data_IF_133987497711
#
_entry.id   IF_133987497711
#
_cell.length_a   1.000
_cell.length_b   1.000
_cell.length_c   1.000
_cell.angle_alpha   90.00
_cell.angle_beta   90.00
_cell.angle_gamma   90.00
#
_symmetry.space_group_name_H-M   'P 1'
#
loop_
_entity.id
_entity.type
_entity.pdbx_description
1 polymer ?
#
# COMPACT_ATOMS: atom_id res chain seq x y z
N UNK A 1 -8.55 -0.25 25.88
CA UNK A 1 -7.48 0.18 24.68
C UNK A 1 -8.36 -0.26 23.38
N UNK A 2 -7.70 0.24 22.62
CA UNK A 2 -8.85 -0.19 21.15
C UNK A 2 -8.51 -1.96 20.56
N UNK A 3 -9.51 -2.08 20.04
CA UNK A 3 -9.69 -3.64 19.62
C UNK A 3 -8.99 -3.56 18.77
N UNK A 4 -7.94 -2.92 17.99
CA UNK A 4 -7.72 -2.90 16.26
C UNK A 4 -7.11 -4.31 15.92
N UNK A 5 -8.01 -4.76 14.76
CA UNK A 5 -7.29 -5.96 13.82
C UNK A 5 -6.28 -5.72 12.97
N UNK A 6 -6.52 -4.95 12.36
CA UNK A 6 -5.27 -4.81 11.33
C UNK A 6 -5.55 -3.21 10.42
N UNK A 7 -4.87 -2.95 9.69
CA UNK A 7 -4.73 -1.97 8.78
C UNK A 7 -5.43 -2.10 7.56
N UNK A 8 -5.92 -1.10 6.67
CA UNK A 8 -6.34 -1.46 5.21
C UNK A 8 -5.63 -0.41 4.37
N UNK A 9 -4.18 -0.44 3.88
CA UNK A 9 -3.71 0.71 3.17
C UNK A 9 -4.36 0.72 1.72
N UNK A 10 -4.86 1.84 1.17
CA UNK A 10 -5.10 2.19 -0.16
C UNK A 10 -4.15 3.52 -0.30
N UNK A 11 -3.27 2.97 -1.53
CA UNK A 11 -2.24 4.29 -2.12
C UNK A 11 -1.48 4.52 -1.03
N UNK A 12 -1.00 4.25 -0.37
CA UNK A 12 -0.08 3.94 1.40
C UNK A 12 0.48 4.99 0.92
N UNK A 13 1.29 5.45 2.26
CA UNK A 13 2.20 6.35 2.23
C UNK A 13 3.08 5.47 3.28
N UNK A 14 3.48 4.35 3.68
CA UNK A 14 3.75 3.68 4.76
C UNK A 14 5.76 3.91 4.20
N UNK A 15 5.50 3.88 3.25
CA UNK A 15 7.18 3.62 2.83
C UNK A 15 8.15 4.85 3.42
N UNK A 16 7.17 5.85 3.60
CA UNK A 16 7.96 7.36 3.97
C UNK A 16 8.61 7.70 2.78
N UNK A 17 9.30 9.22 2.77
CA UNK A 17 9.67 10.25 2.08
C UNK A 17 11.11 9.53 0.97
N UNK A 18 11.40 8.57 1.63
CA UNK A 18 12.66 8.20 0.48
C UNK A 18 11.91 7.29 -0.66
N UNK A 19 11.24 7.06 -0.96
CA UNK A 19 10.15 6.27 -1.79
C UNK A 19 9.17 6.63 -2.38
N UNK A 20 9.11 8.25 -2.47
CA UNK A 20 8.90 9.56 -3.47
C UNK A 20 9.48 9.97 -4.45
N UNK A 21 9.19 10.82 -5.87
CA UNK A 21 9.73 11.32 -6.49
C UNK A 21 10.61 12.87 -5.68
N UNK A 22 11.76 13.02 -5.93
CA UNK A 22 12.42 14.03 -5.21
C UNK A 22 12.03 15.70 -5.08
N UNK A 23 11.22 15.73 -6.14
CA UNK A 23 10.26 17.08 -5.69
C UNK A 23 9.62 17.15 -4.39
N UNK A 24 8.98 15.90 -4.19
CA UNK A 24 7.78 15.65 -3.26
C UNK A 24 9.05 15.75 -1.76
N UNK A 25 10.07 15.22 -1.54
CA UNK A 25 10.90 15.25 -0.49
C UNK A 25 11.36 17.25 -0.01
N UNK A 26 11.25 17.83 -1.36
CA UNK A 26 12.38 19.04 -1.38
C UNK A 26 10.87 20.48 -0.77
N UNK A 27 9.30 19.72 -0.99
CA UNK A 27 8.23 20.14 -0.68
C UNK A 27 7.39 19.95 0.98
N UNK A 28 8.35 18.54 1.23
CA UNK A 28 7.86 18.27 2.57
C UNK A 28 9.08 18.16 3.70
N UNK A 29 10.46 18.88 2.80
CA UNK A 29 11.23 19.90 3.97
C UNK A 29 10.54 21.26 4.07
N UNK A 30 10.11 22.07 2.80
CA UNK A 30 9.77 23.31 3.51
C UNK A 30 8.57 23.42 4.04
N UNK A 31 7.57 22.42 4.01
CA UNK A 31 6.47 22.65 4.72
C UNK A 31 7.05 22.46 6.29
N UNK A 32 7.87 21.30 6.49
CA UNK A 32 7.91 20.58 7.60
C UNK A 32 8.65 21.99 8.65
N UNK A 33 9.95 22.98 7.78
CA UNK A 33 11.16 23.69 8.27
C UNK A 33 10.15 24.90 8.62
N UNK A 34 9.48 25.31 7.19
CA UNK A 34 9.00 26.87 7.60
C UNK A 34 7.51 27.10 7.70
N UNK A 35 6.94 25.59 7.46
CA UNK A 35 5.39 26.15 8.13
C UNK A 35 4.87 25.60 8.92
N UNK A 36 5.77 24.59 9.64
CA UNK A 36 5.10 23.74 10.61
C UNK A 36 4.19 22.45 10.43
N UNK A 37 3.98 22.88 8.71
CA UNK A 37 3.38 21.34 8.38
C UNK A 37 3.61 20.11 8.22
N UNK A 38 3.40 18.89 8.59
CA UNK A 38 4.48 18.14 8.37
C UNK A 38 2.93 17.40 6.53
N UNK A 39 3.71 17.46 5.37
CA UNK A 39 2.88 16.64 4.73
C UNK A 39 3.04 15.34 4.32
N UNK A 40 4.20 14.55 4.65
CA UNK A 40 4.18 13.43 4.64
C UNK A 40 4.70 12.59 5.88
N UNK A 41 3.95 11.54 6.54
CA UNK A 41 4.55 10.94 7.33
C UNK A 41 5.98 10.33 6.83
N UNK A 42 6.92 10.62 8.36
CA UNK A 42 8.35 10.25 8.40
C UNK A 42 8.33 8.84 8.23
N UNK A 43 9.61 8.03 8.15
CA UNK A 43 10.28 6.71 8.37
C UNK A 43 9.20 5.80 9.40
N UNK A 44 8.51 7.12 10.63
CA UNK A 44 7.74 6.07 11.91
C UNK A 44 7.04 5.43 11.67
N UNK A 45 6.25 5.25 10.21
CA UNK A 45 4.98 3.90 9.90
C UNK A 45 5.97 2.39 9.84
N UNK A 46 6.83 2.86 8.66
CA UNK A 46 8.12 1.68 9.13
C UNK A 46 8.56 0.98 10.59
N UNK A 47 8.63 2.12 11.25
CA UNK A 47 9.73 1.47 12.17
C UNK A 47 8.59 0.48 13.70
N UNK A 48 7.44 0.58 13.44
CA UNK A 48 6.29 -0.17 13.86
C UNK A 48 5.54 -1.18 13.04
N UNK A 49 5.34 -0.91 12.27
CA UNK A 49 5.02 -2.12 11.09
C UNK A 49 4.77 -3.40 11.35
N UNK A 50 6.05 -3.88 11.96
CA UNK A 50 6.53 -5.18 12.34
C UNK A 50 5.85 -5.68 13.42
N UNK A 51 5.04 -4.54 14.33
CA UNK A 51 4.02 -4.70 15.32
C UNK A 51 2.56 -4.84 15.08
N UNK A 52 2.21 -4.77 13.83
CA UNK A 52 0.98 -4.40 13.42
C UNK A 52 0.41 -5.85 13.08
N UNK A 53 -1.14 -6.60 14.07
CA UNK A 53 -1.45 -7.45 14.05
C UNK A 53 -2.10 -7.73 12.49
N UNK A 54 -2.54 -7.20 11.55
CA UNK A 54 -2.46 -7.36 10.19
C UNK A 54 -2.18 -5.98 9.33
N UNK A 55 -2.09 -6.46 8.21
CA UNK A 55 -2.14 -5.22 7.18
C UNK A 55 -2.31 -6.01 5.72
N UNK A 56 -2.96 -4.87 5.38
CA UNK A 56 -2.97 -4.96 3.58
C UNK A 56 -2.53 -3.78 3.08
N UNK A 57 -1.99 -4.02 1.43
CA UNK A 57 -1.95 -2.62 1.25
C UNK A 57 -1.73 -3.17 -0.55
N UNK A 58 -3.13 -2.00 -0.72
CA UNK A 58 -3.37 -2.10 -2.30
C UNK A 58 -3.11 -0.91 -3.01
N UNK A 59 -2.39 -1.14 -4.34
CA UNK A 59 -1.55 0.07 -4.94
C UNK A 59 -2.11 -0.19 -6.10
N UNK A 60 -1.83 0.92 -7.53
CA UNK A 60 -1.73 0.82 -8.63
C UNK A 60 -0.15 0.91 -8.93
N UNK A 61 -0.29 0.34 -9.98
CA UNK A 61 1.62 -0.23 -10.32
C UNK A 61 2.75 1.39 -10.78
N UNK A 62 1.40 2.21 -11.41
CA UNK A 62 2.39 3.76 -11.67
C UNK A 62 1.49 4.62 -11.01
N UNK A 63 1.86 4.20 -9.50
CA UNK A 63 2.01 5.26 -8.32
C UNK A 63 2.72 5.99 -8.44
N UNK A 64 2.94 7.49 -8.72
CA UNK A 64 3.72 8.90 -8.77
C UNK A 64 4.30 9.15 -7.39
N UNK A 65 3.06 9.15 -6.04
CA UNK A 65 3.08 9.80 -5.35
C UNK A 65 4.43 8.58 -4.25
N UNK A 66 4.31 7.32 -4.05
CA UNK A 66 5.22 6.93 -3.73
C UNK A 66 4.96 5.08 -4.42
N UNK A 67 6.40 4.88 -5.00
CA UNK A 67 6.74 4.34 -5.44
C UNK A 67 6.16 2.38 -5.02
N UNK A 68 5.69 1.72 -6.01
CA UNK A 68 5.79 0.08 -5.29
C UNK A 68 6.57 -0.40 -4.44
N UNK A 69 8.22 0.07 -5.19
CA UNK A 69 8.93 -0.68 -4.32
C UNK A 69 9.06 0.04 -2.63
N UNK A 70 8.15 0.92 -2.34
CA UNK A 70 8.02 1.39 -1.06
C UNK A 70 7.33 0.70 -0.38
N UNK A 71 6.18 0.17 -1.04
CA UNK A 71 4.46 -0.77 -0.52
C UNK A 71 5.52 -1.84 -0.34
N UNK A 72 6.65 -2.52 -1.13
CA UNK A 72 7.10 -3.56 -1.11
C UNK A 72 7.60 -3.75 0.08
N UNK A 73 8.76 -2.66 0.58
CA UNK A 73 9.55 -2.58 1.51
C UNK A 73 8.97 -2.74 2.71
N UNK A 74 7.93 -2.17 3.28
CA UNK A 74 6.65 -1.85 4.04
C UNK A 74 6.11 -3.51 3.89
N UNK A 75 5.50 -3.70 3.24
CA UNK A 75 5.22 -5.63 3.47
C UNK A 75 6.29 -6.16 3.79
N UNK A 76 7.67 -6.28 3.25
CA UNK A 76 8.57 -7.30 3.88
C UNK A 76 8.89 -7.20 5.43
N UNK A 77 9.02 -5.76 6.19
CA UNK A 77 9.15 -5.59 7.29
C UNK A 77 7.41 -6.02 8.41
N UNK A 78 6.32 -6.15 7.88
CA UNK A 78 5.11 -6.83 8.39
C UNK A 78 5.59 -8.26 9.17
N UNK A 79 4.76 -8.49 10.26
CA UNK A 79 5.31 -9.70 10.78
C UNK A 79 3.70 -10.45 10.60
N UNK A 80 2.95 -9.38 10.83
CA UNK A 80 1.41 -10.07 10.76
C UNK A 80 1.05 -10.25 9.99
N UNK A 81 -0.31 -11.05 9.75
CA UNK A 81 -1.17 -11.22 8.99
C UNK A 81 -1.36 -10.03 7.89
N UNK A 82 -0.34 -10.20 6.87
CA UNK A 82 -0.64 -9.45 5.59
C UNK A 82 -0.75 -9.70 4.17
N UNK A 83 -1.11 -8.84 3.33
CA UNK A 83 -1.28 -9.00 1.74
C UNK A 83 -0.98 -8.08 0.87
N UNK A 84 -0.69 -8.16 0.10
CA UNK A 84 -0.01 -7.45 -1.08
C UNK A 84 -1.03 -7.66 -2.25
N UNK A 85 -1.52 -6.79 -2.64
CA UNK A 85 -2.44 -6.36 -4.15
C UNK A 85 -1.74 -5.30 -4.95
N UNK A 86 -1.81 -5.79 -6.12
CA UNK A 86 -1.59 -4.96 -6.95
C UNK A 86 -2.12 -5.04 -8.20
N UNK A 87 -2.66 -3.63 -8.72
CA UNK A 87 -3.85 -3.65 -9.92
C UNK A 87 -3.04 -2.20 -10.98
N UNK A 88 -3.21 -2.68 -11.82
CA UNK A 88 -2.54 -1.80 -13.01
C UNK A 88 -3.75 -0.77 -13.20
N UNK A 89 -2.97 0.07 -12.72
CA UNK A 89 -3.98 1.79 -12.22
C UNK A 89 -2.31 2.59 -11.82
N UNK A 90 -3.03 4.14 -11.74
CA UNK A 90 -2.89 4.90 -10.79
C UNK A 90 -2.26 5.72 -9.27
N UNK A 91 -1.83 6.37 -8.83
CA UNK A 91 -1.76 6.19 -7.17
C UNK A 91 -3.61 6.08 -7.12
N UNK A 92 -4.60 7.08 -7.82
CA UNK A 92 -6.45 7.58 -6.89
C UNK A 92 -6.64 5.78 -7.44
N UNK A 93 -7.23 5.09 -6.49
CA UNK A 93 -8.48 3.99 -6.40
C UNK A 93 -9.45 4.35 -7.45
N UNK A 94 -9.82 5.47 -7.65
CA UNK A 94 -11.06 6.04 -7.99
C UNK A 94 -10.92 5.63 -9.37
N UNK A 95 -9.38 5.98 -10.30
CA UNK A 95 -9.32 5.99 -11.36
C UNK A 95 -9.07 4.49 -11.86
N UNK A 96 -8.79 3.38 -10.91
CA UNK A 96 -8.53 2.31 -11.50
C UNK A 96 -9.19 1.68 -12.78
N UNK A 97 -10.71 1.94 -12.60
CA UNK A 97 -11.95 1.56 -13.50
C UNK A 97 -12.46 0.50 -12.84
N UNK A 98 -13.62 -0.04 -13.21
CA UNK A 98 -14.95 -0.51 -12.67
C UNK A 98 -14.47 -2.00 -12.01
N UNK A 99 -13.45 -3.09 -13.24
CA UNK A 99 -12.77 -3.69 -12.56
C UNK A 99 -11.89 -4.02 -11.72
N UNK A 100 -11.02 -3.39 -11.70
CA UNK A 100 -10.32 -2.92 -11.08
C UNK A 100 -10.64 -2.73 -9.66
N UNK A 101 -11.54 -1.95 -9.23
CA UNK A 101 -11.73 -1.31 -8.02
C UNK A 101 -12.68 -2.23 -7.43
N UNK A 102 -13.16 -3.48 -7.91
CA UNK A 102 -14.12 -4.60 -8.16
C UNK A 102 -13.28 -5.55 -7.22
N UNK A 103 -12.19 -5.90 -8.13
CA UNK A 103 -11.09 -6.61 -7.46
C UNK A 103 -10.80 -6.32 -6.22
N UNK A 104 -9.74 -5.02 -6.24
CA UNK A 104 -9.60 -4.12 -5.16
C UNK A 104 -10.59 -4.64 -4.03
N UNK A 105 -11.96 -4.39 -4.14
CA UNK A 105 -12.89 -4.16 -2.82
C UNK A 105 -12.83 -6.68 -2.29
N UNK A 106 -12.97 -6.89 -3.27
CA UNK A 106 -13.35 -8.07 -3.06
C UNK A 106 -11.73 -8.47 -1.93
N UNK A 107 -10.75 -8.77 -2.46
CA UNK A 107 -9.47 -8.39 -1.75
C UNK A 107 -8.94 -8.05 -0.34
N UNK A 108 -9.56 -6.52 -0.69
CA UNK A 108 -9.75 -6.25 1.15
C UNK A 108 -10.98 -6.69 1.94
N UNK A 109 -11.89 -7.48 1.22
CA UNK A 109 -12.87 -8.20 1.97
C UNK A 109 -12.97 -9.41 2.62
N UNK A 110 -11.80 -10.02 1.69
CA UNK A 110 -11.53 -11.52 1.91
C UNK A 110 -10.38 -11.20 3.30
N UNK A 111 -9.31 -10.25 3.15
CA UNK A 111 -8.33 -10.28 3.84
C UNK A 111 -9.24 -9.51 5.39
N UNK A 112 -9.97 -8.69 5.31
CA UNK A 112 -10.55 -8.56 6.78
C UNK A 112 -11.27 -9.50 7.28
N UNK A 113 -12.03 -10.33 6.36
CA UNK A 113 -12.58 -11.63 6.68
C UNK A 113 -11.74 -12.22 7.74
N UNK A 114 -10.54 -12.68 7.35
CA UNK A 114 -9.34 -13.48 7.63
C UNK A 114 -8.31 -13.01 8.97
N UNK A 115 -8.63 -11.55 9.20
CA UNK A 115 -7.88 -11.10 10.10
C UNK A 115 -8.78 -10.67 11.30
N UNK A 116 -9.92 -11.15 11.21
CA UNK A 116 -11.10 -11.07 12.08
C UNK A 116 -11.00 -12.32 12.65
N UNK A 117 -11.61 -13.48 12.00
CA UNK A 117 -11.66 -14.74 11.93
C UNK A 117 -10.78 -15.64 12.50
N UNK A 118 -9.55 -15.40 11.23
CA UNK A 118 -8.42 -16.49 11.78
C UNK A 118 -7.11 -15.85 11.41
N UNK A 119 -6.46 -14.83 12.72
CA UNK A 119 -5.51 -14.13 12.86
C UNK A 119 -4.31 -14.91 12.91
N UNK A 120 -4.37 -16.25 12.55
CA UNK A 120 -2.55 -17.00 12.73
C UNK A 120 -2.61 -17.75 11.02
N UNK A 121 -3.88 -17.23 10.43
CA UNK A 121 -3.46 -17.46 9.09
C UNK A 121 -2.55 -17.43 8.28
N UNK A 122 -1.52 -17.69 7.18
CA UNK A 122 -0.96 -17.12 6.73
C UNK A 122 -1.09 -17.34 4.83
N UNK A 123 -1.18 -16.22 4.67
CA UNK A 123 -1.15 -15.73 2.99
C UNK A 123 -0.10 -15.92 2.13
N UNK A 124 0.07 -16.92 1.04
CA UNK A 124 1.46 -16.66 0.59
C UNK A 124 1.61 -15.24 -0.41
N UNK A 125 2.61 -15.12 0.31
CA UNK A 125 3.17 -13.37 -0.73
C UNK A 125 4.06 -13.72 -1.92
N UNK A 126 4.36 -12.91 -2.35
CA UNK A 126 5.21 -12.61 -3.97
C UNK A 126 6.52 -12.76 -3.08
N UNK A 127 7.27 -13.97 -3.85
CA UNK A 127 9.02 -13.91 -3.15
C UNK A 127 9.17 -12.72 -3.35
N UNK A 128 9.10 -12.26 -4.37
CA UNK A 128 9.94 -10.70 -4.69
C UNK A 128 8.80 -10.07 -5.57
N UNK A 129 9.37 -7.95 -6.09
CA UNK A 129 9.18 -7.70 -6.71
C UNK A 129 8.38 -7.32 -7.88
N UNK A 130 9.01 -8.19 -8.44
CA UNK A 130 8.95 -8.76 -9.88
C UNK A 130 7.84 -9.91 -9.64
N UNK A 131 7.22 -10.80 -8.98
CA UNK A 131 6.59 -11.78 -9.04
C UNK A 131 5.21 -11.01 -8.46
N UNK A 132 4.94 -9.84 -7.71
CA UNK A 132 4.16 -9.15 -6.92
C UNK A 132 3.91 -8.03 -8.42
N UNK A 133 4.25 -7.55 -9.18
CA UNK A 133 3.76 -6.99 -10.42
C UNK A 133 2.98 -7.33 -11.24
N UNK A 134 3.56 -8.46 -11.70
CA UNK A 134 3.44 -9.87 -12.34
C UNK A 134 1.96 -10.28 -11.83
N UNK A 135 2.03 -10.25 -10.76
CA UNK A 135 0.41 -11.22 -9.72
C UNK A 135 -0.91 -10.26 -9.76
N UNK A 136 -0.70 -8.53 -10.57
CA UNK A 136 -1.73 -7.83 -10.75
C UNK A 136 -2.55 -8.23 -11.99
N UNK A 137 -4.23 -8.14 -12.05
CA UNK A 137 -4.97 -8.98 -12.99
C UNK A 137 -4.52 -7.96 -14.46
N UNK A 138 -4.66 -8.65 -15.51
CA UNK A 138 -4.72 -7.65 -16.53
C UNK A 138 -5.95 -6.40 -17.24
N UNK A 139 -6.46 -6.38 -16.41
CA UNK A 139 -7.52 -5.45 -16.48
C UNK A 139 -6.80 -3.43 -16.56
N UNK A 140 -6.40 -3.05 -17.06
CA UNK A 140 -6.00 -1.62 -17.19
C UNK A 140 -7.20 -0.67 -16.82
N UNK A 141 -6.59 0.25 -16.24
CA UNK A 141 -7.14 1.11 -15.96
C UNK A 141 -7.73 2.36 -17.08
N UNK A 142 -9.24 2.93 -17.49
CA UNK A 142 -9.26 3.07 -18.58
C UNK A 142 -8.38 4.15 -19.45
N UNK A 143 -7.61 5.36 -19.30
CA UNK A 143 -6.89 5.72 -19.83
C UNK A 143 -5.69 4.92 -20.45
N UNK A 144 -5.17 4.50 -19.44
CA UNK A 144 -3.25 3.35 -19.62
C UNK A 144 -3.95 2.38 -20.54
N UNK A 145 -5.58 1.98 -21.04
CA UNK A 145 -5.13 0.89 -22.17
C UNK A 145 -4.38 1.00 -23.23
N UNK A 146 -3.47 -0.47 -23.31
CA UNK A 146 -2.44 -0.41 -24.67
C UNK A 146 -3.32 -0.53 -25.89
#
# INVERSE_FOLDING_TARGET
>A
GYNIKGALMLADFAAGVGYMEPVYMLLEGCLRTMENVMFFPSSEILTNIDKWPAVFFGKGLWDKYVSVEGTFEAYKRATGLKELVFVRGPHSENEYGKKNVTYMRTKMVEFAIQAVVNPGIEIPGPANLKSAVCSSPSYWEPSSKP
#
